data_IF_597869004807
#
_entry.id   IF_597869004807
#
_cell.length_a   1.000
_cell.length_b   1.000
_cell.length_c   1.000
_cell.angle_alpha   90.00
_cell.angle_beta   90.00
_cell.angle_gamma   90.00
#
_symmetry.space_group_name_H-M   'P 1'
#
loop_
_entity.id
_entity.type
_entity.pdbx_description
1 polymer ?
#
# COMPACT_ATOMS: atom_id res chain seq x y z
N UNK A 1 14.02 -16.11 -0.67
CA UNK A 1 15.02 -14.68 -0.31
C UNK A 1 15.20 -14.17 0.97
N UNK A 2 13.94 -13.76 1.59
CA UNK A 2 14.08 -13.07 2.62
C UNK A 2 15.14 -13.83 4.01
N UNK A 3 14.90 -14.89 4.54
CA UNK A 3 15.49 -15.39 5.21
C UNK A 3 17.23 -15.77 5.48
N UNK A 4 17.64 -15.72 4.58
CA UNK A 4 18.55 -15.84 4.00
C UNK A 4 19.55 -14.63 4.23
N UNK A 5 18.35 -13.60 3.91
CA UNK A 5 19.36 -12.07 3.47
C UNK A 5 19.09 -11.71 5.25
N UNK A 6 18.10 -12.20 5.89
CA UNK A 6 17.93 -12.06 7.44
C UNK A 6 19.31 -12.64 8.35
N UNK A 7 19.72 -13.78 7.35
CA UNK A 7 20.30 -14.57 8.54
C UNK A 7 21.98 -14.09 8.51
N UNK A 8 22.33 -13.59 7.05
CA UNK A 8 23.82 -12.54 6.71
C UNK A 8 23.80 -11.62 7.45
N UNK A 9 22.17 -10.88 7.35
CA UNK A 9 22.18 -9.00 7.86
C UNK A 9 22.34 -9.13 9.72
N UNK A 10 21.93 -10.31 10.25
CA UNK A 10 21.92 -10.85 11.80
C UNK A 10 23.82 -10.94 12.26
N UNK A 11 23.92 -11.66 11.07
CA UNK A 11 25.67 -12.63 11.08
C UNK A 11 26.31 -11.07 11.00
N UNK A 12 26.54 -10.39 10.03
CA UNK A 12 27.48 -8.92 10.29
C UNK A 12 27.04 -7.85 10.45
N UNK A 13 26.06 -7.59 10.97
CA UNK A 13 25.58 -6.39 11.64
C UNK A 13 25.14 -6.26 13.29
N UNK A 14 24.05 -7.69 13.59
CA UNK A 14 24.18 -7.55 14.87
C UNK A 14 22.47 -8.01 14.69
N UNK A 15 22.16 -8.64 15.85
CA UNK A 15 20.32 -8.98 15.68
C UNK A 15 19.22 -8.04 16.07
N UNK A 16 20.07 -7.17 16.39
CA UNK A 16 19.35 -5.70 16.67
C UNK A 16 19.87 -4.78 16.29
N UNK A 17 20.00 -4.39 14.43
CA UNK A 17 20.33 -3.72 14.28
C UNK A 17 19.06 -3.32 12.77
N UNK A 18 19.11 -1.98 12.47
CA UNK A 18 17.80 -1.65 11.52
C UNK A 18 17.55 -2.06 10.56
N UNK A 19 18.97 -2.86 9.88
CA UNK A 19 18.68 -3.62 9.00
C UNK A 19 17.72 -4.70 8.75
N UNK A 20 18.31 -5.61 10.10
CA UNK A 20 17.27 -6.49 10.42
C UNK A 20 16.14 -6.41 10.42
N UNK A 21 15.75 -5.54 11.38
CA UNK A 21 14.58 -4.82 11.68
C UNK A 21 13.69 -4.53 10.23
N UNK A 22 13.87 -4.01 9.56
CA UNK A 22 13.53 -3.71 8.36
C UNK A 22 13.30 -4.99 7.67
N UNK A 23 14.12 -6.07 7.49
CA UNK A 23 13.88 -6.93 6.75
C UNK A 23 13.35 -8.17 7.52
N UNK A 24 13.12 -8.56 8.12
CA UNK A 24 12.35 -8.99 9.40
C UNK A 24 10.56 -8.28 9.26
N UNK A 25 10.88 -7.12 9.18
CA UNK A 25 8.95 -6.73 8.70
C UNK A 25 8.45 -6.57 7.46
N UNK A 26 9.40 -6.54 6.55
CA UNK A 26 9.10 -7.05 5.79
C UNK A 26 8.61 -8.59 5.08
N UNK A 27 9.10 -9.35 5.29
CA UNK A 27 8.50 -10.96 5.95
C UNK A 27 7.77 -10.79 6.47
N UNK A 28 7.67 -10.71 7.53
CA UNK A 28 6.25 -10.19 7.84
C UNK A 28 5.09 -9.64 7.28
N UNK A 29 5.09 -8.88 6.87
CA UNK A 29 4.43 -8.45 5.46
C UNK A 29 3.89 -9.67 4.84
N UNK A 30 5.11 -10.41 4.31
CA UNK A 30 4.74 -11.46 2.96
C UNK A 30 4.33 -12.68 4.02
N UNK A 31 4.52 -12.69 5.08
CA UNK A 31 3.48 -13.49 5.69
C UNK A 31 1.85 -13.18 5.69
N UNK A 32 1.59 -12.12 6.35
CA UNK A 32 0.63 -11.68 6.37
C UNK A 32 -0.37 -11.37 4.98
N UNK A 33 0.19 -10.95 4.11
CA UNK A 33 -0.65 -10.62 2.92
C UNK A 33 -0.54 -11.41 2.15
N UNK A 34 0.41 -12.08 1.74
CA UNK A 34 0.67 -13.21 0.50
C UNK A 34 0.28 -14.63 1.28
N UNK A 35 0.57 -15.05 1.98
CA UNK A 35 0.61 -16.43 2.77
C UNK A 35 -0.58 -16.72 3.93
N UNK A 36 -1.10 -15.71 4.74
CA UNK A 36 -2.14 -15.65 5.42
C UNK A 36 -1.20 -16.63 6.51
N UNK A 37 -0.30 -16.53 6.45
CA UNK A 37 0.71 -17.22 8.00
C UNK A 37 0.63 -15.97 8.87
N UNK A 38 -0.66 -15.57 9.96
CA UNK A 38 -0.89 -15.07 10.51
C UNK A 38 0.08 -14.67 11.52
N UNK A 39 0.23 -16.14 12.47
CA UNK A 39 0.65 -16.12 13.26
C UNK A 39 2.38 -16.10 13.71
N UNK A 40 2.94 -16.57 12.40
CA UNK A 40 4.38 -16.44 11.84
C UNK A 40 4.39 -14.56 11.81
N UNK A 41 3.58 -13.71 11.45
CA UNK A 41 3.44 -12.57 10.63
C UNK A 41 3.67 -11.65 11.90
N UNK A 42 2.92 -12.41 13.29
CA UNK A 42 2.80 -11.52 14.55
C UNK A 42 3.94 -11.37 14.91
N UNK A 43 4.79 -12.49 15.46
CA UNK A 43 6.09 -12.81 16.15
C UNK A 43 6.97 -11.94 15.20
N UNK A 44 7.23 -11.74 13.57
CA UNK A 44 7.98 -11.15 13.08
C UNK A 44 7.52 -9.47 13.40
N UNK A 45 6.63 -8.82 13.56
CA UNK A 45 6.13 -7.59 13.64
C UNK A 45 6.37 -7.08 15.03
N UNK A 46 6.29 -7.90 15.69
CA UNK A 46 6.49 -7.95 17.26
C UNK A 46 7.98 -7.61 17.35
N UNK A 47 8.83 -8.69 16.45
CA UNK A 47 10.57 -8.44 16.42
C UNK A 47 10.71 -7.50 16.37
N UNK A 48 10.19 -7.04 14.65
CA UNK A 48 10.58 -5.95 14.24
C UNK A 48 10.57 -4.38 14.81
N UNK A 49 9.03 -4.13 15.69
CA UNK A 49 8.72 -3.18 16.54
C UNK A 49 9.99 -2.79 17.26
N UNK A 50 10.23 -4.36 18.39
CA UNK A 50 11.31 -4.33 19.72
C UNK A 50 12.75 -3.37 18.66
N UNK A 51 13.60 -3.99 18.25
CA UNK A 51 14.46 -3.41 17.88
C UNK A 51 13.94 -2.38 17.34
N UNK A 52 12.98 -1.48 16.61
CA UNK A 52 12.83 -0.26 16.49
C UNK A 52 12.66 0.73 17.05
N UNK A 53 11.93 0.34 18.26
CA UNK A 53 11.69 0.96 19.12
C UNK A 53 12.95 1.16 19.89
N UNK A 54 14.23 0.89 20.33
CA UNK A 54 15.24 0.29 21.17
C UNK A 54 16.30 1.01 20.36
N UNK A 55 16.34 1.21 19.02
CA UNK A 55 16.96 2.24 18.07
C UNK A 55 16.43 3.62 18.15
N UNK A 56 15.28 3.86 17.73
CA UNK A 56 14.91 5.02 17.13
C UNK A 56 13.75 5.86 18.25
N UNK A 57 13.57 4.85 19.13
CA UNK A 57 11.94 5.25 20.38
C UNK A 57 11.05 4.75 19.73
N UNK A 58 9.84 5.68 20.39
CA UNK A 58 9.02 5.69 20.03
C UNK A 58 7.57 6.44 18.81
N UNK A 59 8.79 7.75 18.43
CA UNK A 59 8.28 8.21 17.30
C UNK A 59 8.77 8.50 15.87
N UNK A 60 9.31 7.16 15.97
CA UNK A 60 9.98 6.54 14.85
C UNK A 60 8.99 5.79 13.54
N UNK A 61 8.74 6.54 12.35
CA UNK A 61 8.09 6.74 11.19
C UNK A 61 7.67 5.55 10.89
N UNK A 62 8.81 3.94 10.60
CA UNK A 62 9.04 2.93 10.06
C UNK A 62 7.77 2.55 10.98
N UNK A 63 7.29 2.19 12.09
CA UNK A 63 6.44 1.91 13.06
C UNK A 63 5.05 1.88 12.46
N UNK A 64 4.78 2.77 12.32
CA UNK A 64 3.19 2.49 11.31
C UNK A 64 3.07 1.54 10.65
N UNK A 65 4.13 0.90 9.26
CA UNK A 65 3.91 -0.23 8.69
C UNK A 65 3.79 -1.40 9.71
N UNK A 66 4.56 -1.74 10.78
CA UNK A 66 4.20 -3.14 11.72
C UNK A 66 3.26 -2.98 12.29
N UNK A 67 2.97 -1.47 13.23
CA UNK A 67 1.61 -1.82 13.42
C UNK A 67 0.37 -1.83 12.51
N UNK A 68 0.08 -1.14 11.47
CA UNK A 68 -1.06 -1.10 10.91
C UNK A 68 -0.94 -3.19 10.23
N UNK A 69 -0.20 -3.67 10.23
CA UNK A 69 0.78 -5.40 10.02
C UNK A 69 -0.04 -5.61 11.16
N UNK A 70 0.09 -5.47 12.09
CA UNK A 70 -0.49 -5.84 13.35
C UNK A 70 -2.30 -5.72 14.02
N UNK A 71 -2.40 -5.04 13.45
CA UNK A 71 -3.95 -4.69 13.24
C UNK A 71 -4.52 -5.68 12.61
N UNK A 72 -3.93 -5.78 11.40
CA UNK A 72 -4.44 -6.80 10.30
C UNK A 72 -4.55 -7.74 10.98
N UNK A 73 -3.38 -8.61 10.91
CA UNK A 73 -3.23 -9.77 11.56
C UNK A 73 -4.09 -10.14 12.99
N UNK A 74 -4.15 -9.28 13.76
CA UNK A 74 -5.80 -9.94 14.93
C UNK A 74 -6.66 -9.16 14.59
N UNK A 75 -7.19 -8.62 13.67
CA UNK A 75 -8.37 -8.76 12.86
C UNK A 75 -8.69 -9.62 12.17
N UNK A 76 -7.76 -10.70 11.52
CA UNK A 76 -7.68 -11.88 10.79
C UNK A 76 -7.46 -13.22 12.34
N UNK A 77 -7.34 -13.03 13.19
CA UNK A 77 -7.50 -13.75 14.02
C UNK A 77 -8.83 -13.68 15.15
N UNK A 78 -9.56 -12.74 15.18
CA UNK A 78 -10.49 -12.26 15.76
C UNK A 78 -9.87 -11.78 17.31
N UNK A 79 -8.99 -11.65 17.11
CA UNK A 79 -8.49 -10.87 18.67
C UNK A 79 -8.42 -9.59 18.94
N UNK A 80 -9.76 -9.11 19.48
CA UNK A 80 -9.97 -8.00 19.46
C UNK A 80 -9.55 -6.91 20.76
N UNK A 81 -8.54 -7.59 21.97
CA UNK A 81 -8.11 -7.23 22.76
C UNK A 81 -6.64 -6.98 22.47
N UNK A 82 -6.07 -7.79 21.40
CA UNK A 82 -4.68 -7.26 21.06
C UNK A 82 -4.81 -6.12 19.91
N UNK A 83 -6.41 -6.32 18.99
CA UNK A 83 -6.57 -5.06 18.28
C UNK A 83 -7.00 -3.63 19.06
N UNK A 84 -7.31 -3.37 19.88
CA UNK A 84 -7.69 -2.28 20.34
C UNK A 84 -6.60 -2.05 21.27
N UNK A 85 -5.57 -2.30 21.91
CA UNK A 85 -3.99 -2.80 22.40
C UNK A 85 -3.20 -1.75 21.19
N UNK A 86 -3.13 -2.25 20.15
CA UNK A 86 -2.56 -1.66 19.04
C UNK A 86 -2.94 -0.73 18.34
N UNK A 87 -4.32 -0.73 18.12
CA UNK A 87 -4.96 0.80 18.04
C UNK A 87 -4.62 1.69 18.87
N UNK A 88 -4.60 1.94 19.81
CA UNK A 88 -4.34 2.29 21.10
C UNK A 88 -2.82 2.91 20.85
N UNK A 89 -2.10 1.95 20.80
CA UNK A 89 -0.43 2.00 20.09
C UNK A 89 -0.14 3.05 19.23
N UNK A 90 -0.71 3.05 18.04
CA UNK A 90 -1.11 3.48 17.19
C UNK A 90 -1.39 5.01 17.24
N UNK A 91 -2.59 5.56 18.12
CA UNK A 91 -2.86 6.49 18.12
C UNK A 91 -2.20 7.02 18.86
N UNK A 92 -1.24 6.90 20.06
CA UNK A 92 0.03 7.09 20.52
C UNK A 92 1.15 7.32 19.84
N UNK A 93 1.12 6.88 19.07
CA UNK A 93 2.73 7.15 17.86
C UNK A 93 2.11 8.14 16.71
N UNK A 94 0.77 7.99 16.61
CA UNK A 94 0.68 9.53 15.74
C UNK A 94 0.46 11.08 15.86
N UNK A 95 0.40 10.96 17.55
CA UNK A 95 0.31 11.79 18.16
C UNK A 95 1.61 12.79 18.58
N UNK A 96 2.60 11.50 19.27
CA UNK A 96 3.81 12.09 19.39
C UNK A 96 4.57 12.52 18.25
N UNK A 97 4.21 12.04 16.88
CA UNK A 97 4.73 12.24 15.55
C UNK A 97 3.48 13.47 14.82
N UNK A 98 2.44 14.19 15.49
CA UNK A 98 2.04 15.53 15.20
C UNK A 98 2.82 16.31 16.25
N UNK A 99 3.58 16.17 17.61
CA UNK A 99 3.67 16.81 18.44
C UNK A 99 5.40 17.03 17.82
N UNK A 100 5.90 16.23 17.60
CA UNK A 100 7.34 16.37 17.24
C UNK A 100 7.56 17.37 15.43
N UNK A 101 6.55 16.82 14.73
CA UNK A 101 6.34 18.19 13.57
C UNK A 101 6.24 19.41 13.96
N UNK A 102 5.21 19.71 14.94
CA UNK A 102 5.25 20.85 15.79
C UNK A 102 5.75 21.38 16.42
N UNK A 103 7.02 20.73 17.44
CA UNK A 103 8.39 21.51 17.89
C UNK A 103 8.96 21.61 16.03
N UNK A 104 9.27 20.67 15.64
CA UNK A 104 10.34 21.04 14.64
C UNK A 104 9.69 22.34 13.52
N UNK A 105 8.31 22.97 13.47
CA UNK A 105 7.65 23.78 12.62
C UNK A 105 7.81 24.99 13.80
N UNK A 106 8.14 25.15 15.42
CA UNK A 106 8.27 26.17 16.20
C UNK A 106 9.62 26.69 16.19
N UNK A 107 10.46 25.80 16.08
CA UNK A 107 11.98 25.72 15.82
C UNK A 107 12.69 26.31 14.51
N UNK A 108 11.59 26.28 13.03
CA UNK A 108 11.99 27.26 12.30
C UNK A 108 10.92 28.19 12.57
N UNK A 109 10.22 28.95 13.11
CA UNK A 109 9.59 30.00 13.52
C UNK A 109 10.58 31.03 14.06
N UNK A 110 11.69 30.15 14.87
CA UNK A 110 12.43 31.52 15.90
C UNK A 110 13.53 31.51 15.28
N UNK A 111 13.76 31.63 14.03
CA UNK A 111 14.99 31.78 13.26
C UNK A 111 14.91 32.58 12.42
N UNK A 112 14.54 33.40 12.07
CA UNK A 112 14.16 34.58 11.02
C UNK A 112 13.47 35.08 11.16
N UNK A 113 13.91 36.49 10.85
CA UNK A 113 13.78 38.01 11.64
C UNK A 113 12.52 38.78 11.44
N UNK A 114 12.35 40.06 12.47
CA UNK A 114 11.18 40.86 12.46
C UNK A 114 10.72 41.68 11.17
N UNK A 115 9.84 41.43 10.18
CA UNK A 115 8.99 42.26 9.63
C UNK A 115 7.58 42.07 9.13
N UNK A 116 6.44 42.19 9.64
CA UNK A 116 4.96 42.75 9.31
C UNK A 116 4.43 41.63 8.72
N UNK A 117 3.13 41.24 9.40
CA UNK A 117 1.98 41.91 9.01
C UNK A 117 0.82 40.64 7.91
N UNK A 118 -0.08 39.88 8.55
CA UNK A 118 -1.00 39.68 8.26
C UNK A 118 -1.50 38.79 7.28
N UNK A 119 -1.50 37.66 7.12
CA UNK A 119 -3.01 37.37 6.61
C UNK A 119 -2.95 37.34 4.91
N UNK A 120 -3.54 35.97 4.59
CA UNK A 120 -3.91 36.01 3.29
C UNK A 120 -3.88 34.26 3.42
N UNK A 121 -5.03 33.58 3.61
CA UNK A 121 -5.22 32.33 3.80
C UNK A 121 -5.74 32.52 1.83
N UNK A 122 -5.39 32.55 1.05
CA UNK A 122 -5.90 32.41 -0.71
C UNK A 122 -5.54 31.14 -1.05
N UNK A 123 -6.93 30.39 -1.49
CA UNK A 123 -6.94 29.33 -2.19
C UNK A 123 -7.12 29.41 -3.60
N UNK A 124 -6.04 30.20 -3.80
CA UNK A 124 -5.60 29.88 -6.00
C UNK A 124 -4.72 29.93 -5.92
N UNK A 125 -4.38 28.30 -6.52
CA UNK A 125 -3.16 27.57 -7.42
C UNK A 125 -4.07 28.41 -8.63
N UNK A 126 -3.00 29.18 -9.28
CA UNK A 126 -3.70 29.94 -10.53
C UNK A 126 -3.77 28.90 -11.09
N UNK A 127 -4.46 28.98 -12.26
CA UNK A 127 -4.73 27.85 -13.53
C UNK A 127 -3.47 27.80 -14.14
N UNK A 128 -2.72 28.64 -14.49
CA UNK A 128 -1.55 28.20 -14.94
C UNK A 128 -0.56 27.49 -14.65
N UNK A 129 -0.66 27.66 -13.22
CA UNK A 129 0.10 26.33 -12.36
C UNK A 129 -0.49 24.99 -12.46
N UNK A 130 -1.28 25.08 -12.50
CA UNK A 130 -1.97 23.60 -12.62
C UNK A 130 -1.55 22.96 -14.36
N UNK A 131 -1.31 24.33 -15.19
CA UNK A 131 -1.34 23.96 -16.81
C UNK A 131 0.03 23.10 -16.68
N UNK A 132 1.21 23.99 -15.69
CA UNK A 132 2.70 23.77 -15.81
C UNK A 132 2.32 22.04 -15.26
N UNK A 133 1.87 22.41 -14.48
CA UNK A 133 1.91 20.26 -13.86
C UNK A 133 1.60 19.44 -14.57
N UNK A 134 0.77 19.63 -15.80
CA UNK A 134 0.26 18.76 -16.65
C UNK A 134 0.83 18.60 -17.71
N UNK A 135 1.71 19.88 -17.83
CA UNK A 135 2.78 19.97 -19.11
C UNK A 135 4.04 18.85 -18.96
N UNK A 136 4.00 19.20 -17.96
CA UNK A 136 5.45 18.68 -17.19
C UNK A 136 4.90 16.73 -17.21
N UNK A 137 3.58 16.34 -16.62
CA UNK A 137 3.52 15.50 -16.59
C UNK A 137 2.81 14.77 -18.06
N UNK A 138 2.66 15.48 -18.64
CA UNK A 138 3.16 14.56 -20.31
C UNK A 138 3.79 14.56 -21.29
N UNK A 139 5.13 15.45 -20.69
CA UNK A 139 6.83 15.40 -21.01
C UNK A 139 7.37 14.41 -20.52
N UNK A 140 6.82 13.56 -18.85
CA UNK A 140 7.64 12.56 -18.31
C UNK A 140 6.88 11.26 -19.32
N UNK A 141 5.42 11.16 -19.14
CA UNK A 141 4.77 10.21 -19.83
C UNK A 141 4.95 9.89 -21.21
N UNK A 142 5.49 10.91 -22.33
CA UNK A 142 6.48 10.48 -23.55
C UNK A 142 7.15 9.83 -23.32
N UNK A 143 8.42 10.54 -22.47
CA UNK A 143 9.74 10.03 -22.42
C UNK A 143 9.39 8.76 -21.56
N UNK A 144 8.58 7.96 -20.80
CA UNK A 144 8.24 7.01 -20.28
C UNK A 144 8.20 6.05 -21.40
N UNK A 145 7.04 6.25 -22.27
CA UNK A 145 6.61 5.60 -22.92
C UNK A 145 7.51 5.36 -23.96
N UNK A 146 8.50 6.55 -24.78
CA UNK A 146 9.66 6.29 -25.76
C UNK A 146 11.01 5.48 -25.29
N UNK A 147 10.60 5.69 -23.80
CA UNK A 147 11.77 4.35 -23.28
C UNK A 147 11.70 3.61 -22.95
N UNK A 148 10.06 2.65 -22.70
CA UNK A 148 9.76 1.18 -22.74
C UNK A 148 9.41 0.51 -23.91
N UNK A 149 9.00 1.72 -24.83
CA UNK A 149 8.23 1.04 -25.96
C UNK A 149 6.80 0.38 -25.75
N UNK A 150 6.38 1.02 -24.97
CA UNK A 150 4.80 0.82 -24.65
C UNK A 150 4.01 1.24 -25.49
N UNK A 151 3.47 1.06 -26.65
CA UNK A 151 1.99 1.75 -27.09
C UNK A 151 0.61 1.55 -26.39
N UNK A 152 0.05 2.61 -25.72
CA UNK A 152 -0.85 2.45 -24.94
C UNK A 152 -2.18 2.19 -25.85
N UNK A 153 -3.15 1.10 -25.39
CA UNK A 153 -4.51 0.97 -26.61
C UNK A 153 -5.18 2.26 -25.81
N UNK A 154 -5.63 3.25 -26.88
CA UNK A 154 -6.09 4.33 -27.07
C UNK A 154 -7.79 3.47 -26.46
N UNK A 155 -8.25 3.56 -25.46
CA UNK A 155 -9.68 3.06 -25.32
C UNK A 155 -10.66 4.57 -25.43
N UNK A 156 -11.22 4.85 -26.66
CA UNK A 156 -11.78 5.93 -26.88
C UNK A 156 -13.44 5.39 -26.59
N UNK A 157 -13.70 5.83 -25.82
CA UNK A 157 -15.26 6.06 -25.44
C UNK A 157 -15.79 7.18 -26.51
N UNK A 158 -16.65 6.36 -27.11
CA UNK A 158 -17.42 7.12 -28.14
C UNK A 158 -19.13 6.42 -28.37
N UNK A 159 -19.74 7.19 -27.66
CA UNK A 159 -21.64 7.01 -27.67
C UNK A 159 -22.03 8.45 -27.21
N UNK A 160 -23.08 8.84 -28.21
CA UNK A 160 -24.16 7.91 -28.70
C UNK A 160 -25.30 8.59 -29.89
N UNK A 161 -25.25 7.99 -30.45
CA UNK A 161 -26.87 8.52 -30.94
C UNK A 161 -27.24 6.89 -32.24
N UNK A 162 -28.45 6.75 -31.93
CA UNK A 162 -29.21 5.95 -32.73
C UNK A 162 -29.59 6.05 -33.88
N UNK A 163 -29.92 5.41 -34.89
CA UNK A 163 -31.73 5.51 -35.52
C UNK A 163 -32.18 4.41 -35.43
N UNK A 164 -33.12 4.21 -35.64
CA UNK A 164 -34.21 3.21 -35.83
C UNK A 164 -34.15 2.48 -37.04
N UNK A 165 -34.68 0.98 -37.45
CA UNK A 165 -35.91 0.67 -38.55
C UNK A 165 -35.65 -0.88 -38.76
N UNK A 166 -36.24 -1.83 -38.18
CA UNK A 166 -37.29 -2.73 -38.66
C UNK A 166 -36.57 -3.85 -39.77
N UNK A 167 -37.13 -5.34 -39.39
CA UNK A 167 -36.98 -6.17 -40.40
C UNK A 167 -36.96 -7.85 -39.87
N UNK A 168 -37.42 -8.40 -38.92
CA UNK A 168 -38.52 -9.40 -39.51
C UNK A 168 -38.01 -10.59 -39.81
N UNK A 169 -38.54 -11.94 -39.28
CA UNK A 169 -38.60 -13.22 -39.57
C UNK A 169 -37.24 -13.81 -38.57
N UNK A 170 -37.15 -15.09 -38.63
CA UNK A 170 -38.41 -15.96 -38.43
C UNK A 170 -37.81 -17.29 -37.85
N UNK A 171 -38.51 -18.48 -37.19
CA UNK A 171 -38.00 -19.85 -37.16
C UNK A 171 -37.21 -20.35 -35.84
N UNK A 172 -37.83 -20.71 -34.67
CA UNK A 172 -38.52 -22.11 -34.56
C UNK A 172 -37.17 -23.27 -34.30
N UNK A 173 -37.38 -24.47 -33.10
CA UNK A 173 -36.94 -25.65 -32.88
C UNK A 173 -36.19 -25.59 -32.42
N UNK A 174 -35.80 -26.00 -31.02
CA UNK A 174 -36.08 -27.25 -30.31
C UNK A 174 -35.09 -28.26 -30.34
N UNK A 175 -35.11 -28.83 -28.95
CA UNK A 175 -33.54 -29.95 -28.56
C UNK A 175 -33.32 -31.22 -29.15
N UNK A 176 -32.70 -32.05 -28.89
CA UNK A 176 -32.36 -32.38 -27.60
C UNK A 176 -31.04 -32.99 -27.49
N UNK A 177 -30.94 -33.67 -26.14
CA UNK A 177 -29.69 -34.88 -25.26
C UNK A 177 -29.38 -35.56 -26.39
N UNK A 178 -28.10 -35.88 -26.43
CA UNK A 178 -27.59 -37.71 -25.37
C UNK A 178 -26.11 -37.42 -25.28
N UNK A 179 -25.63 -37.92 -23.83
CA UNK A 179 -25.13 -38.94 -23.28
C UNK A 179 -24.10 -39.53 -23.48
N UNK A 180 -23.61 -40.27 -22.71
CA UNK A 180 -22.61 -41.40 -22.40
C UNK A 180 -20.94 -41.11 -22.33
N UNK A 181 -20.72 -41.01 -20.64
CA UNK A 181 -19.44 -41.51 -20.36
C UNK A 181 -19.94 -43.07 -19.34
N UNK A 182 -18.78 -43.91 -20.06
CA UNK A 182 -19.70 -45.82 -19.97
C UNK A 182 -17.81 -45.68 -19.61
N UNK A 183 -17.93 -46.88 -18.40
CA UNK A 183 -16.32 -47.33 -18.10
C UNK A 183 -15.39 -46.66 -17.27
N UNK A 184 -14.87 -47.20 -16.69
CA UNK A 184 -14.67 -48.50 -15.62
C UNK A 184 -13.97 -49.51 -16.49
N UNK A 185 -12.49 -49.37 -16.04
CA UNK A 185 -12.13 -50.93 -15.39
C UNK A 185 -10.75 -50.93 -15.32
N UNK A 186 -10.48 -51.61 -14.10
CA UNK A 186 -9.05 -52.68 -14.05
C UNK A 186 -7.29 -51.63 -14.27
N UNK A 187 -6.45 -52.56 -13.26
CA UNK A 187 -6.55 -53.30 -12.70
C UNK A 187 -5.26 -53.38 -11.59
N UNK A 188 -5.18 -54.01 -10.69
CA UNK A 188 -4.52 -54.77 -9.01
C UNK A 188 -3.09 -54.83 -10.09
#
# INVERSE_FOLDING_TARGET
MHLKAIMIKERLLGPNDFEVALSVGHLASLYNYHMNLFEKAEALYLRSIQISLSLFGPSYSGLEYDYRGLQRVYRKLNNWERLAHYEALFDDWVRRRLEQRLQEGQFQKSNDYDEVMEVELCTTTSDEELERRKQVLAEFRNEFDATLGVSSVTTSSTSPSAPTSRGSAGGRTASPMLEGETSRSTGL
#
